data_IF_801608292322
#
_entry.id   IF_801608292322
#
_cell.length_a   1.000
_cell.length_b   1.000
_cell.length_c   1.000
_cell.angle_alpha   90.00
_cell.angle_beta   90.00
_cell.angle_gamma   90.00
#
_symmetry.space_group_name_H-M   'P 1'
#
loop_
_entity.id
_entity.type
_entity.pdbx_description
1 polymer ?
#
# COMPACT_ATOMS: atom_id res chain seq x y z
N UNK A 1 -7.99 3.45 33.73
CA UNK A 1 -7.05 3.25 33.37
C UNK A 1 -6.25 3.24 32.07
N UNK A 2 -5.34 4.62 31.92
CA UNK A 2 -4.90 5.00 30.37
C UNK A 2 -3.58 3.76 30.17
N UNK A 3 -4.19 3.34 28.75
CA UNK A 3 -3.38 2.34 28.14
C UNK A 3 -2.49 2.86 27.32
N UNK A 4 -1.12 2.82 27.32
CA UNK A 4 -0.19 4.00 26.57
C UNK A 4 0.27 2.49 25.50
N UNK A 5 -0.01 3.30 24.33
CA UNK A 5 0.15 2.39 23.01
C UNK A 5 1.17 1.20 22.89
N UNK A 6 0.48 0.14 23.23
CA UNK A 6 1.41 -1.17 22.73
C UNK A 6 1.33 -1.44 21.76
N UNK A 7 2.64 -1.72 21.00
CA UNK A 7 2.77 -2.59 19.60
C UNK A 7 1.56 -3.19 18.97
N UNK A 8 1.06 -3.29 17.70
CA UNK A 8 -0.02 -3.90 17.66
C UNK A 8 -0.53 -5.32 17.42
N UNK A 9 0.60 -5.93 17.86
CA UNK A 9 0.58 -7.23 18.06
C UNK A 9 -0.14 -7.73 18.80
N UNK A 10 0.93 -6.97 20.16
CA UNK A 10 0.56 -7.07 21.78
C UNK A 10 -1.14 -6.30 21.95
N UNK A 11 -1.88 -5.49 21.21
CA UNK A 11 -3.27 -5.10 21.31
C UNK A 11 -3.91 -6.36 21.07
N UNK A 12 -3.88 -6.33 19.78
CA UNK A 12 -4.76 -7.68 19.11
C UNK A 12 -4.57 -8.83 20.00
N UNK A 13 -3.21 -9.11 20.37
CA UNK A 13 -3.74 -10.41 21.68
C UNK A 13 -4.13 -10.46 23.08
N UNK A 14 -4.39 -9.09 23.67
CA UNK A 14 -5.07 -8.72 24.54
C UNK A 14 -6.80 -9.02 24.57
N UNK A 15 -7.19 -8.78 22.75
CA UNK A 15 -8.78 -9.07 22.96
C UNK A 15 -8.67 -10.95 23.30
N UNK A 16 -9.96 -11.02 24.19
CA UNK A 16 -10.28 -12.51 24.17
C UNK A 16 -11.06 -13.53 23.86
N UNK A 17 -10.83 -14.53 23.62
CA UNK A 17 -11.99 -15.76 22.94
C UNK A 17 -13.10 -14.90 22.73
N UNK A 18 -13.65 -15.08 24.14
CA UNK A 18 -15.37 -14.32 23.86
C UNK A 18 -15.92 -13.05 23.01
N UNK A 19 -14.47 -12.63 23.27
CA UNK A 19 -15.34 -10.75 22.01
C UNK A 19 -14.71 -11.18 21.14
N UNK A 20 -13.70 -11.96 20.67
CA UNK A 20 -13.19 -12.14 19.28
C UNK A 20 -14.92 -13.09 18.65
N UNK A 21 -15.16 -14.07 19.17
CA UNK A 21 -15.99 -14.96 19.31
C UNK A 21 -17.35 -14.23 18.72
N UNK A 22 -17.90 -13.48 19.96
CA UNK A 22 -18.91 -12.27 19.55
C UNK A 22 -18.72 -11.30 18.31
N UNK A 23 -17.70 -11.12 17.72
CA UNK A 23 -17.57 -10.68 16.55
C UNK A 23 -17.50 -11.34 15.22
N UNK A 24 -17.09 -12.13 15.18
CA UNK A 24 -16.39 -12.68 14.23
C UNK A 24 -17.63 -13.58 13.81
N UNK A 25 -18.10 -13.47 13.02
CA UNK A 25 -19.23 -14.02 12.03
C UNK A 25 -19.01 -15.08 11.30
N UNK A 26 -19.78 -16.84 11.57
CA UNK A 26 -19.72 -18.06 11.04
C UNK A 26 -19.17 -17.74 9.48
N UNK A 27 -20.38 -16.97 8.92
CA UNK A 27 -20.14 -16.71 7.47
C UNK A 27 -19.19 -16.25 6.55
N UNK A 28 -18.67 -15.27 7.95
CA UNK A 28 -16.97 -14.94 6.96
C UNK A 28 -16.30 -16.15 7.44
N UNK A 29 -16.23 -16.53 8.10
CA UNK A 29 -15.15 -17.99 8.04
C UNK A 29 -15.70 -18.91 6.87
N UNK A 30 -16.69 -19.42 6.65
CA UNK A 30 -17.26 -20.21 5.27
C UNK A 30 -16.94 -19.52 4.29
N UNK A 31 -17.04 -18.37 3.86
CA UNK A 31 -16.51 -17.84 2.87
C UNK A 31 -14.68 -17.76 2.49
N UNK A 32 -14.51 -17.94 3.74
CA UNK A 32 -12.72 -18.29 3.97
C UNK A 32 -12.65 -19.54 3.12
N UNK A 33 -12.88 -20.48 4.54
CA UNK A 33 -12.78 -21.84 4.00
C UNK A 33 -13.26 -22.63 2.60
N UNK A 34 -14.41 -21.98 2.53
CA UNK A 34 -15.01 -22.16 1.06
C UNK A 34 -14.48 -21.73 -0.08
N UNK A 35 -13.42 -20.82 0.19
CA UNK A 35 -12.94 -20.39 -1.50
C UNK A 35 -13.17 -19.35 -2.17
N UNK A 36 -14.67 -19.25 -2.10
CA UNK A 36 -15.71 -18.52 -3.00
C UNK A 36 -16.55 -17.34 -1.77
N UNK A 37 -16.03 -16.20 -1.43
CA UNK A 37 -16.89 -15.02 -1.32
C UNK A 37 -17.92 -14.91 -2.62
N UNK A 38 -19.49 -14.69 -1.87
CA UNK A 38 -20.26 -14.26 -3.85
C UNK A 38 -19.96 -13.79 -4.72
N UNK A 39 -18.85 -14.47 -5.64
CA UNK A 39 -18.23 -13.92 -6.36
C UNK A 39 -17.75 -14.93 -7.54
N UNK A 40 -17.47 -14.59 -9.05
CA UNK A 40 -17.36 -15.39 -10.32
C UNK A 40 -16.33 -16.44 -10.03
N UNK A 41 -14.98 -15.79 -9.44
CA UNK A 41 -13.60 -16.43 -9.17
C UNK A 41 -13.30 -16.73 -7.69
N UNK A 42 -12.44 -17.95 -7.51
CA UNK A 42 -11.74 -18.11 -6.13
C UNK A 42 -10.84 -17.07 -6.23
N UNK A 43 -10.19 -16.97 -4.92
CA UNK A 43 -9.48 -16.33 -4.16
C UNK A 43 -7.83 -16.80 -5.06
N UNK A 44 -7.65 -17.76 -5.31
CA UNK A 44 -6.54 -18.38 -6.24
C UNK A 44 -6.38 -17.48 -7.42
N UNK A 45 -7.42 -17.12 -8.06
CA UNK A 45 -7.21 -16.48 -9.41
C UNK A 45 -7.17 -15.28 -8.89
N UNK A 46 -7.70 -14.78 -8.05
CA UNK A 46 -7.46 -13.61 -8.04
C UNK A 46 -6.28 -12.92 -7.51
N UNK A 47 -5.61 -13.60 -6.62
CA UNK A 47 -4.06 -13.18 -6.10
C UNK A 47 -3.14 -13.54 -7.68
N UNK A 48 -3.57 -14.59 -7.83
CA UNK A 48 -2.68 -14.51 -9.59
C UNK A 48 -3.17 -13.07 -10.43
N UNK A 49 -3.92 -13.00 -10.66
CA UNK A 49 -4.89 -12.13 -11.34
C UNK A 49 -3.77 -10.67 -11.32
N UNK A 50 -4.09 -10.43 -9.84
CA UNK A 50 -3.11 -9.34 -8.96
C UNK A 50 -1.99 -9.17 -8.95
N UNK A 51 -0.68 -11.01 -8.86
CA UNK A 51 0.52 -10.44 -9.21
C UNK A 51 0.87 -10.37 -10.54
N UNK A 52 0.04 -11.00 -11.33
CA UNK A 52 0.51 -10.71 -12.86
C UNK A 52 0.23 -8.98 -13.19
N UNK A 53 -0.96 -8.59 -12.64
CA UNK A 53 -1.29 -7.32 -12.58
C UNK A 53 -0.03 -6.21 -12.25
N UNK A 54 0.65 -6.45 -11.27
CA UNK A 54 1.89 -6.27 -10.45
C UNK A 54 2.93 -5.79 -11.49
N UNK A 55 3.19 -6.30 -12.66
CA UNK A 55 3.68 -6.98 -13.62
C UNK A 55 4.20 -5.84 -15.07
N UNK A 56 2.78 -4.77 -15.12
CA UNK A 56 2.10 -4.27 -16.37
C UNK A 56 3.16 -3.83 -16.78
N UNK A 57 3.49 -2.83 -15.62
CA UNK A 57 3.69 -1.22 -15.59
C UNK A 57 5.27 -1.72 -15.67
N UNK A 58 6.51 -2.54 -15.14
CA UNK A 58 7.46 -3.28 -15.44
C UNK A 58 7.63 -3.22 -16.52
N UNK A 59 6.71 -4.48 -17.11
CA UNK A 59 7.04 -5.26 -18.59
C UNK A 59 7.23 -4.03 -19.56
N UNK A 60 6.21 -3.42 -19.53
CA UNK A 60 6.02 -1.95 -20.89
C UNK A 60 7.29 -1.36 -20.22
N UNK A 61 7.90 -0.97 -19.59
CA UNK A 61 8.78 -0.53 -19.46
C UNK A 61 9.75 -0.59 -19.72
N UNK A 62 10.35 -2.15 -19.37
CA UNK A 62 11.72 -3.09 -19.86
C UNK A 62 11.78 -2.88 -21.19
N UNK A 63 10.10 -3.48 -22.07
CA UNK A 63 9.91 -3.37 -23.63
C UNK A 63 10.21 -1.71 -23.99
N UNK A 64 9.72 -0.97 -23.23
CA UNK A 64 10.37 0.26 -24.08
C UNK A 64 11.71 1.00 -23.84
N UNK A 65 12.34 0.19 -23.11
CA UNK A 65 13.70 0.12 -22.63
C UNK A 65 14.49 -0.62 -23.72
N UNK A 66 14.03 -1.61 -24.23
CA UNK A 66 15.11 -2.67 -25.26
C UNK A 66 14.99 -1.75 -26.99
N UNK A 67 13.73 -1.13 -27.03
CA UNK A 67 13.89 -0.48 -28.04
C UNK A 67 14.74 1.34 -28.04
N UNK A 68 15.23 1.36 -27.13
CA UNK A 68 16.06 2.55 -26.30
C UNK A 68 17.36 2.46 -27.24
N UNK A 69 17.84 3.17 -27.82
CA UNK A 69 19.86 3.41 -27.97
C UNK A 69 20.10 4.09 -26.79
N UNK A 70 20.98 3.52 -25.70
CA UNK A 70 21.41 4.18 -24.80
C UNK A 70 22.40 5.35 -24.95
N UNK A 71 22.85 5.34 -26.05
CA UNK A 71 24.00 6.13 -26.63
C UNK A 71 23.37 7.63 -26.98
N UNK A 72 22.33 7.34 -27.82
CA UNK A 72 20.90 8.85 -27.44
C UNK A 72 20.68 9.43 -25.76
N UNK A 73 21.48 8.60 -25.00
CA UNK A 73 21.02 9.18 -23.49
C UNK A 73 22.04 10.09 -23.38
N UNK A 74 22.00 11.68 -23.15
CA UNK A 74 22.68 12.59 -22.80
C UNK A 74 23.89 11.91 -21.65
N UNK A 75 24.83 12.01 -21.57
CA UNK A 75 25.91 11.61 -20.67
C UNK A 75 25.49 12.04 -19.26
N UNK A 76 24.56 13.20 -18.91
CA UNK A 76 24.23 13.78 -17.88
C UNK A 76 22.69 13.02 -17.18
N UNK A 77 22.41 12.42 -18.03
CA UNK A 77 21.09 11.68 -18.18
C UNK A 77 20.93 10.32 -17.80
N UNK A 78 22.61 9.51 -18.00
CA UNK A 78 22.57 8.05 -18.00
C UNK A 78 22.74 7.33 -16.35
N UNK A 79 23.05 8.36 -15.55
CA UNK A 79 22.47 7.98 -13.87
C UNK A 79 21.40 8.08 -13.74
N UNK A 80 20.38 8.53 -13.96
CA UNK A 80 18.92 8.37 -13.99
C UNK A 80 18.50 7.70 -14.80
N UNK A 81 19.08 7.11 -15.95
CA UNK A 81 18.25 5.89 -16.66
C UNK A 81 18.36 4.51 -16.10
N UNK A 82 19.71 4.48 -14.87
CA UNK A 82 20.27 3.26 -14.64
C UNK A 82 19.75 3.67 -13.12
N UNK A 83 19.52 4.23 -12.59
CA UNK A 83 18.58 4.46 -11.35
C UNK A 83 17.29 3.67 -11.42
N UNK A 84 16.38 4.33 -12.36
CA UNK A 84 15.40 3.84 -12.68
C UNK A 84 14.99 2.76 -13.05
N UNK A 85 15.76 2.26 -13.40
CA UNK A 85 16.30 0.21 -14.44
C UNK A 85 16.16 0.18 -12.88
N UNK A 86 17.27 0.05 -11.94
CA UNK A 86 17.28 -0.81 -10.58
C UNK A 86 15.94 -0.49 -9.71
N UNK A 87 15.36 0.66 -9.96
CA UNK A 87 14.01 1.08 -9.35
C UNK A 87 13.26 -0.50 -9.84
N UNK A 88 12.85 -0.62 -11.12
CA UNK A 88 11.71 -1.78 -11.65
C UNK A 88 12.53 -2.93 -11.46
N UNK A 89 13.42 -3.26 -11.25
CA UNK A 89 14.01 -4.58 -11.34
C UNK A 89 13.97 -4.56 -9.17
N UNK A 90 14.16 -3.56 -8.30
CA UNK A 90 13.55 -3.99 -7.13
C UNK A 90 12.38 -3.98 -7.00
N UNK A 91 11.34 -3.27 -7.75
CA UNK A 91 9.64 -3.41 -7.56
C UNK A 91 9.40 -5.15 -7.82
N UNK A 92 9.84 -5.86 -8.94
CA UNK A 92 9.48 -6.68 -9.42
C UNK A 92 10.27 -7.76 -8.50
N UNK A 93 11.55 -7.99 -7.99
CA UNK A 93 12.11 -9.02 -7.04
C UNK A 93 11.23 -8.60 -6.00
N UNK A 94 10.92 -7.68 -5.10
CA UNK A 94 10.20 -7.47 -4.18
C UNK A 94 8.51 -8.35 -4.50
N UNK A 95 8.12 -7.93 -5.07
CA UNK A 95 6.40 -8.37 -5.64
C UNK A 95 6.91 -9.67 -5.60
N UNK A 96 7.67 -10.42 -6.49
CA UNK A 96 8.11 -11.90 -6.51
C UNK A 96 8.12 -12.46 -4.90
N UNK A 97 8.95 -12.11 -4.26
CA UNK A 97 9.36 -12.73 -2.82
C UNK A 97 7.84 -12.50 -2.06
N UNK A 98 7.05 -11.08 -2.34
CA UNK A 98 6.25 -11.04 -0.83
C UNK A 98 4.72 -12.28 -1.59
N UNK A 99 4.74 -12.39 -3.07
CA UNK A 99 3.70 -13.58 -3.87
C UNK A 99 4.05 -14.76 -3.32
N UNK A 100 5.50 -15.26 -3.34
CA UNK A 100 5.89 -16.86 -2.42
C UNK A 100 5.73 -16.69 -1.58
N UNK A 101 6.00 -15.64 -0.32
CA UNK A 101 6.07 -15.81 0.81
C UNK A 101 4.81 -15.70 1.19
N UNK A 102 3.57 -15.33 0.28
CA UNK A 102 2.52 -15.27 1.17
C UNK A 102 1.80 -16.33 0.32
N UNK A 103 2.15 -17.25 -0.60
CA UNK A 103 1.98 -18.76 -1.39
C UNK A 103 1.92 -19.32 -0.36
N UNK A 104 3.40 -19.39 0.24
CA UNK A 104 3.41 -20.16 1.13
C UNK A 104 2.32 -20.49 2.23
N UNK A 105 1.99 -19.54 2.95
CA UNK A 105 1.14 -19.47 3.58
C UNK A 105 -0.20 -19.43 3.79
N UNK A 106 -0.50 -19.82 1.91
CA UNK A 106 -1.79 -19.75 1.85
C UNK A 106 -2.30 -21.29 1.87
N UNK A 107 -1.41 -21.87 2.00
CA UNK A 107 -1.65 -23.81 2.75
C UNK A 107 -3.53 -23.74 3.61
N UNK A 108 -3.97 -22.53 4.69
CA UNK A 108 -4.79 -22.40 5.71
C UNK A 108 -6.37 -21.84 4.77
N UNK A 109 -7.20 -22.30 4.41
CA UNK A 109 -8.63 -22.38 3.82
C UNK A 109 -9.07 -21.37 4.56
N UNK A 110 -9.08 -21.39 5.72
CA UNK A 110 -9.54 -20.63 6.93
C UNK A 110 -9.33 -19.09 6.80
N UNK A 111 -7.76 -18.72 6.15
CA UNK A 111 -7.11 -17.38 6.05
C UNK A 111 -6.96 -16.58 4.45
N UNK A 112 -7.71 -17.43 3.74
CA UNK A 112 -7.62 -17.41 2.15
C UNK A 112 -8.04 -16.05 1.97
N UNK A 113 -9.43 -15.01 2.31
CA UNK A 113 -9.87 -14.09 2.31
C UNK A 113 -8.68 -13.08 3.19
N UNK A 114 -8.01 -13.31 4.26
CA UNK A 114 -7.34 -12.05 4.76
C UNK A 114 -5.66 -12.60 4.27
N UNK A 115 -5.33 -13.46 3.37
CA UNK A 115 -4.16 -14.19 3.04
C UNK A 115 -3.85 -12.74 1.53
N UNK A 116 -5.71 -13.33 1.14
CA UNK A 116 -5.56 -12.49 -0.77
C UNK A 116 -5.51 -11.21 -0.52
N UNK A 117 -6.29 -10.61 0.57
CA UNK A 117 -6.18 -8.44 0.82
C UNK A 117 -5.04 -7.89 1.34
N UNK A 118 -4.62 -8.31 1.98
CA UNK A 118 -2.76 -8.75 2.50
C UNK A 118 -2.11 -8.22 1.75
N UNK A 119 -2.08 -9.79 0.39
CA UNK A 119 -1.25 -9.71 -0.62
C UNK A 119 -1.42 -8.82 -1.41
N UNK A 120 -2.87 -8.18 -2.26
CA UNK A 120 -3.12 -7.01 -2.65
C UNK A 120 -2.86 -6.04 -2.41
N UNK A 121 -2.99 -5.29 -0.85
CA UNK A 121 -2.40 -4.39 -0.09
C UNK A 121 -0.67 -4.23 -0.01
N UNK A 122 0.21 -5.54 0.05
CA UNK A 122 1.39 -5.62 -0.32
C UNK A 122 2.02 -5.20 -1.43
N UNK A 123 1.01 -6.10 -2.49
CA UNK A 123 1.96 -5.94 -4.28
C UNK A 123 1.40 -4.14 -4.51
N UNK A 124 0.26 -3.78 -4.54
CA UNK A 124 0.24 -1.96 -4.15
C UNK A 124 0.88 -1.11 -3.72
N UNK A 125 1.16 -1.19 -2.54
CA UNK A 125 2.30 -0.68 -1.48
C UNK A 125 3.74 -0.71 -2.29
N UNK A 126 4.18 -1.61 -2.84
CA UNK A 126 5.43 -1.62 -3.47
C UNK A 126 5.27 -1.41 -4.96
N UNK A 127 4.75 -1.45 -5.31
CA UNK A 127 4.28 -0.71 -6.84
C UNK A 127 4.12 0.68 -6.63
N UNK A 128 3.52 1.10 -6.08
CA UNK A 128 3.15 2.67 -6.16
C UNK A 128 4.24 3.74 -5.47
N UNK A 129 5.14 2.85 -4.26
CA UNK A 129 6.25 3.54 -3.59
C UNK A 129 7.62 2.95 -4.58
N UNK A 130 7.72 2.34 -5.45
CA UNK A 130 8.56 2.17 -6.39
C UNK A 130 8.54 3.32 -7.48
N UNK A 131 7.12 3.40 -8.29
CA UNK A 131 6.31 4.28 -8.77
C UNK A 131 6.89 6.18 -8.96
N UNK A 132 6.28 5.99 -7.52
CA UNK A 132 6.44 7.32 -6.80
C UNK A 132 8.44 7.81 -6.91
N UNK A 133 8.89 7.02 -6.31
CA UNK A 133 10.03 7.18 -6.69
C UNK A 133 10.80 7.54 -7.63
N UNK A 134 10.38 6.82 -8.58
CA UNK A 134 11.10 7.35 -10.12
C UNK A 134 10.15 8.82 -10.13
N UNK A 135 9.16 9.13 -10.20
CA UNK A 135 8.48 10.64 -9.70
C UNK A 135 9.30 11.63 -9.36
N UNK A 136 9.71 10.95 -8.55
CA UNK A 136 10.76 11.70 -7.37
C UNK A 136 12.27 12.13 -7.77
N UNK A 137 12.87 11.34 -8.62
CA UNK A 137 13.85 11.17 -8.98
C UNK A 137 14.24 12.26 -10.03
N UNK A 138 13.27 12.17 -11.09
CA UNK A 138 12.80 12.98 -12.35
C UNK A 138 12.64 14.38 -11.88
N UNK A 139 12.01 14.79 -10.76
CA UNK A 139 12.01 16.17 -10.39
C UNK A 139 13.70 16.63 -9.59
N UNK A 140 14.49 15.30 -9.00
CA UNK A 140 15.48 15.64 -8.83
C UNK A 140 16.82 15.38 -9.73
N UNK A 141 16.37 15.80 -10.87
CA UNK A 141 17.33 15.04 -12.36
C UNK A 141 18.56 16.64 -12.58
N UNK A 142 18.08 18.02 -11.75
CA UNK A 142 18.88 19.06 -12.11
C UNK A 142 20.09 19.07 -10.51
N UNK A 143 20.03 17.88 -10.04
CA UNK A 143 20.78 18.19 -8.45
C UNK A 143 21.97 16.66 -8.95
N UNK A 144 23.08 16.93 -7.68
CA UNK A 144 23.72 16.02 -7.99
C UNK A 144 23.20 14.77 -7.53
N UNK A 145 23.35 13.49 -8.19
CA UNK A 145 23.26 11.96 -8.10
C UNK A 145 23.36 11.81 -6.55
N UNK A 146 24.23 11.76 -5.99
CA UNK A 146 24.55 11.30 -4.39
C UNK A 146 22.92 12.25 -3.79
N UNK A 147 22.84 13.24 -3.84
CA UNK A 147 21.69 13.98 -3.12
C UNK A 147 20.85 13.50 -3.59
N UNK A 148 20.25 12.89 -4.83
CA UNK A 148 19.52 12.73 -5.39
C UNK A 148 18.87 10.91 -4.36
N UNK A 149 19.96 10.32 -4.22
CA UNK A 149 19.57 9.25 -3.73
C UNK A 149 19.42 9.38 -2.13
N UNK A 150 20.24 10.40 -1.46
CA UNK A 150 20.06 10.91 -0.07
C UNK A 150 18.68 11.73 0.21
N UNK A 151 18.07 11.60 -1.04
CA UNK A 151 16.56 12.48 -0.88
C UNK A 151 16.10 11.21 -0.98
N UNK A 152 15.57 10.33 -1.83
CA UNK A 152 15.29 8.77 -1.56
C UNK A 152 14.94 8.10 -0.88
N UNK A 153 16.06 8.41 -0.28
CA UNK A 153 16.01 7.30 1.10
C UNK A 153 15.36 8.05 2.31
N UNK A 154 15.55 9.14 2.38
CA UNK A 154 14.65 10.30 3.48
C UNK A 154 13.59 10.16 3.28
N UNK A 155 12.86 10.26 1.41
CA UNK A 155 11.69 9.95 1.19
C UNK A 155 10.94 8.57 1.26
N UNK A 156 11.36 7.32 1.44
CA UNK A 156 11.32 5.86 1.28
C UNK A 156 11.16 5.94 3.20
N UNK A 157 11.84 6.22 4.16
CA UNK A 157 11.73 6.44 5.26
C UNK A 157 10.80 7.02 6.19
N UNK A 158 10.46 8.17 5.26
CA UNK A 158 9.37 9.13 5.41
C UNK A 158 7.63 8.57 5.39
N UNK A 159 7.44 7.92 4.22
CA UNK A 159 6.53 7.02 3.67
C UNK A 159 6.63 6.23 4.60
N UNK A 160 7.51 5.01 4.57
CA UNK A 160 7.69 3.68 5.71
C UNK A 160 6.77 4.30 6.67
N UNK A 161 7.00 5.30 7.98
CA UNK A 161 6.80 6.24 8.86
C UNK A 161 4.84 6.71 8.90
N UNK A 162 5.14 6.85 7.60
CA UNK A 162 3.20 7.36 7.55
C UNK A 162 2.50 6.26 7.28
N UNK A 163 2.71 5.59 6.35
CA UNK A 163 2.02 4.35 5.89
C UNK A 163 2.23 3.13 7.35
N UNK A 164 3.24 3.09 8.44
CA UNK A 164 2.85 2.52 9.59
C UNK A 164 1.80 3.42 10.73
N UNK A 165 1.43 4.67 10.41
CA UNK A 165 1.66 5.46 11.42
C UNK A 165 -0.37 4.91 11.10
N UNK A 166 -0.68 5.30 9.93
CA UNK A 166 -1.85 4.71 9.37
C UNK A 166 -2.41 3.73 9.64
N UNK A 167 -2.03 2.42 8.76
CA UNK A 167 -2.11 1.34 9.01
C UNK A 167 -2.52 0.87 11.04
N UNK A 168 -1.90 1.75 11.36
CA UNK A 168 -1.30 1.34 12.95
C UNK A 168 -2.66 2.13 13.54
N UNK A 169 -2.94 2.72 12.93
CA UNK A 169 -4.17 3.82 13.76
C UNK A 169 -5.52 3.21 13.37
N UNK A 170 -5.87 2.33 11.79
CA UNK A 170 -6.96 1.71 11.51
C UNK A 170 -7.01 0.40 12.19
N UNK A 171 -6.27 -0.36 12.79
CA UNK A 171 -6.31 -0.98 13.54
C UNK A 171 -7.02 -0.63 14.78
N UNK A 172 -6.58 0.19 15.54
CA UNK A 172 -7.02 0.74 16.69
C UNK A 172 -8.22 1.18 16.74
N UNK A 173 -9.08 1.76 15.43
CA UNK A 173 -10.09 2.19 15.44
C UNK A 173 -10.58 1.14 15.18
N UNK A 174 -10.58 0.17 14.74
CA UNK A 174 -11.27 -1.46 14.58
C UNK A 174 -11.33 -2.28 15.69
N UNK A 175 -10.38 -2.30 16.24
CA UNK A 175 -10.06 -2.67 17.76
C UNK A 175 -11.03 -1.92 18.66
N UNK A 176 -11.11 -0.82 19.19
CA UNK A 176 -12.26 -0.19 19.78
C UNK A 176 -13.41 0.01 19.44
N UNK A 177 -13.76 -0.59 17.47
CA UNK A 177 -15.40 -0.08 17.63
C UNK A 177 -15.75 -1.65 17.77
N UNK A 178 -15.10 -2.14 17.48
CA UNK A 178 -15.94 -3.96 17.43
C UNK A 178 -15.09 -4.87 18.43
N UNK A 179 -14.06 -4.45 19.13
CA UNK A 179 -13.74 -5.40 20.28
C UNK A 179 -13.17 -4.84 21.34
N UNK A 180 -14.38 -3.38 21.88
CA UNK A 180 -14.53 -2.82 22.61
C UNK A 180 -12.94 -2.62 23.76
N UNK A 181 -12.15 -2.33 23.21
CA UNK A 181 -10.96 -1.92 23.29
C UNK A 181 -10.89 -0.18 23.53
N UNK A 182 -10.16 0.45 24.33
CA UNK A 182 -10.16 1.76 24.92
C UNK A 182 -8.90 2.11 24.51
N UNK A 183 -8.22 2.04 23.27
CA UNK A 183 -7.27 2.83 22.71
C UNK A 183 -7.25 4.34 22.79
N UNK A 184 -6.12 4.69 23.32
CA UNK A 184 -6.31 6.42 22.96
C UNK A 184 -5.86 7.25 21.55
N UNK A 185 -6.64 7.21 20.36
CA UNK A 185 -5.66 7.49 19.43
C UNK A 185 -5.78 8.92 18.91
N UNK A 186 -4.49 9.57 19.13
CA UNK A 186 -4.60 11.64 19.10
C UNK A 186 -5.20 11.81 17.31
N UNK A 187 -5.95 12.64 17.87
CA UNK A 187 -6.97 13.39 16.81
C UNK A 187 -6.28 13.61 15.79
N UNK A 188 -4.86 13.97 15.10
CA UNK A 188 -3.63 14.10 14.52
C UNK A 188 -3.47 13.09 13.66
N UNK A 189 -3.21 11.87 13.93
CA UNK A 189 -3.51 10.50 13.53
C UNK A 189 -4.83 9.87 13.16
N UNK A 190 -5.89 10.25 13.62
CA UNK A 190 -7.18 9.81 13.14
C UNK A 190 -7.26 10.59 11.87
N UNK A 191 -6.68 12.04 11.60
CA UNK A 191 -6.98 12.88 10.16
C UNK A 191 -5.96 11.90 9.68
N UNK A 192 -4.64 11.82 9.77
CA UNK A 192 -3.49 11.40 8.88
C UNK A 192 -4.03 9.92 8.27
N UNK A 193 -4.70 9.46 8.67
CA UNK A 193 -5.52 8.13 8.47
C UNK A 193 -6.89 8.26 7.01
N UNK A 194 -7.40 9.52 7.24
CA UNK A 194 -8.55 9.53 6.53
C UNK A 194 -7.74 10.38 5.54
N UNK A 195 -6.89 10.81 5.45
CA UNK A 195 -5.78 12.22 4.41
C UNK A 195 -6.09 11.41 3.22
N UNK A 196 -5.88 10.08 3.19
CA UNK A 196 -5.22 9.36 1.50
C UNK A 196 -6.71 10.11 0.32
N UNK A 197 -7.96 9.60 1.07
CA UNK A 197 -9.15 10.06 0.46
C UNK A 197 -8.98 11.15 -0.17
N UNK A 198 -9.03 12.06 1.07
CA UNK A 198 -9.26 13.48 1.06
C UNK A 198 -8.41 14.09 -0.20
N UNK A 199 -7.11 13.34 0.26
CA UNK A 199 -6.06 13.98 -1.13
C UNK A 199 -6.59 13.36 -2.70
N UNK A 200 -7.11 12.13 -2.97
CA UNK A 200 -7.39 11.74 -4.25
C UNK A 200 -8.21 12.79 -4.83
N UNK A 201 -9.06 13.27 -3.73
CA UNK A 201 -10.19 14.03 -4.56
C UNK A 201 -9.74 15.74 -4.74
N UNK A 202 -8.62 15.95 -3.70
CA UNK A 202 -7.63 17.52 -4.29
C UNK A 202 -6.97 17.19 -5.66
N UNK A 203 -6.06 16.16 -6.01
CA UNK A 203 -5.16 15.61 -6.85
C UNK A 203 -6.43 15.75 -8.40
N UNK A 204 -7.44 15.51 -8.19
CA UNK A 204 -8.47 15.27 -9.34
C UNK A 204 -8.73 16.93 -9.49
N UNK A 205 -9.52 17.30 -8.72
CA UNK A 205 -9.69 18.96 -8.19
C UNK A 205 -8.36 19.95 -9.37
N UNK A 206 -7.22 19.02 -8.72
CA UNK A 206 -6.18 19.96 -8.92
C UNK A 206 -5.52 19.91 -10.63
N UNK A 207 -5.52 17.86 -10.49
CA UNK A 207 -5.71 18.37 -12.47
C UNK A 207 -6.86 18.96 -13.33
N UNK A 208 -7.91 19.26 -13.41
CA UNK A 208 -8.80 19.91 -13.62
C UNK A 208 -8.76 21.21 -13.44
N UNK A 209 -7.88 21.83 -12.55
CA UNK A 209 -7.88 23.32 -12.25
C UNK A 209 -6.03 23.39 -13.09
N UNK A 210 -5.42 22.89 -13.39
CA UNK A 210 -4.15 23.05 -14.24
C UNK A 210 -4.87 22.96 -15.60
N UNK A 211 -5.18 22.02 -16.05
CA UNK A 211 -6.02 21.97 -17.48
C UNK A 211 -6.44 23.35 -18.13
N UNK A 212 -7.73 23.75 -16.99
CA UNK A 212 -7.88 24.88 -17.25
C UNK A 212 -6.99 25.82 -17.44
N UNK A 213 -6.36 26.03 -16.70
CA UNK A 213 -5.25 27.11 -16.32
C UNK A 213 -4.38 27.47 -17.16
N UNK A 214 -4.14 26.16 -17.81
CA UNK A 214 -2.69 25.75 -18.62
C UNK A 214 -3.30 27.21 -20.44
N UNK A 215 -4.26 27.20 -20.28
CA UNK A 215 -4.57 28.02 -21.30
C UNK A 215 -4.33 29.71 -21.00
N UNK A 216 -4.41 29.41 -19.76
CA UNK A 216 -4.40 31.02 -19.28
C UNK A 216 -2.94 31.38 -19.79
N UNK A 217 -1.90 30.70 -19.11
CA UNK A 217 -0.55 31.01 -18.36
C UNK A 217 0.47 31.07 -19.68
N UNK A 218 0.03 30.64 -21.31
CA UNK A 218 0.12 30.92 -22.60
C UNK A 218 1.17 32.11 -22.86
N UNK A 219 0.63 33.30 -22.03
CA UNK A 219 0.56 34.80 -22.30
C UNK A 219 1.49 35.27 -21.66
N UNK A 220 1.78 35.09 -20.35
CA UNK A 220 2.65 36.09 -19.28
C UNK A 220 4.06 35.95 -19.22
N UNK A 221 4.97 36.93 -19.35
CA UNK A 221 6.65 36.87 -19.82
C UNK A 221 7.06 36.08 -19.10
N UNK A 222 8.08 35.74 -19.87
CA UNK A 222 8.92 34.74 -18.90
C UNK A 222 10.21 34.89 -17.66
N UNK A 223 10.34 36.41 -17.56
CA UNK A 223 11.36 36.24 -16.42
C UNK A 223 11.14 37.34 -15.45
N UNK A 224 10.71 36.83 -14.50
CA UNK A 224 10.36 37.26 -13.14
C UNK A 224 10.68 36.64 -11.45
N UNK A 225 10.31 37.27 -10.56
CA UNK A 225 10.21 36.25 -9.43
C UNK A 225 9.53 35.49 -9.14
N UNK A 226 8.00 35.66 -9.91
CA UNK A 226 7.01 34.85 -9.96
C UNK A 226 7.64 33.56 -11.29
N UNK A 227 8.03 33.53 -12.05
CA UNK A 227 8.74 32.45 -12.34
C UNK A 227 9.38 31.34 -11.29
N UNK A 228 9.86 32.12 -10.44
CA UNK A 228 10.85 30.95 -9.45
C UNK A 228 10.39 30.53 -8.66
N UNK A 229 8.85 31.27 -7.74
CA UNK A 229 8.09 30.88 -7.23
C UNK A 229 7.27 29.90 -8.00
N UNK A 230 6.87 29.69 -9.31
CA UNK A 230 6.22 28.70 -10.06
C UNK A 230 6.85 27.20 -10.04
N UNK A 231 8.24 27.65 -10.11
CA UNK A 231 9.24 26.33 -10.31
C UNK A 231 9.49 25.59 -8.63
N UNK A 232 9.34 26.05 -7.46
CA UNK A 232 9.52 26.01 -6.63
C UNK A 232 8.30 25.02 -5.69
N UNK A 233 6.75 26.07 -6.39
CA UNK A 233 5.34 25.23 -6.19
C UNK A 233 5.35 24.09 -7.00
N UNK A 234 6.15 24.01 -8.38
CA UNK A 234 6.03 23.18 -9.54
C UNK A 234 6.68 21.58 -8.72
N UNK A 235 7.73 21.87 -8.10
CA UNK A 235 8.73 21.16 -7.67
C UNK A 235 8.07 20.51 -6.21
N UNK A 236 7.43 21.22 -5.65
CA UNK A 236 7.27 20.56 -4.43
C UNK A 236 5.77 20.17 -4.52
N UNK A 237 5.29 20.30 -5.79
CA UNK A 237 4.04 19.58 -5.89
C UNK A 237 4.30 18.14 -6.33
N UNK A 238 5.11 18.23 -6.97
CA UNK A 238 5.59 16.75 -7.43
C UNK A 238 6.19 15.84 -6.65
N UNK A 239 6.52 16.51 -5.42
CA UNK A 239 6.92 15.77 -3.91
C UNK A 239 5.76 15.15 -3.81
N UNK A 240 4.97 16.41 -3.22
CA UNK A 240 3.56 16.16 -1.99
C UNK A 240 2.64 15.02 -3.50
N UNK A 241 1.90 15.01 -4.86
CA UNK A 241 2.31 14.31 -5.31
C UNK A 241 2.44 13.06 -5.28
N UNK A 242 3.62 12.85 -5.56
CA UNK A 242 4.48 11.01 -5.02
C UNK A 242 3.89 10.52 -3.44
N UNK A 243 4.21 11.64 -2.53
CA UNK A 243 3.80 10.99 -1.34
C UNK A 243 2.09 10.41 -1.19
N UNK A 244 1.43 11.29 -1.67
CA UNK A 244 0.13 11.17 -1.86
C UNK A 244 -0.49 9.56 -2.60
N UNK A 245 0.35 9.44 -4.26
CA UNK A 245 0.27 8.26 -4.80
C UNK A 245 0.84 7.09 -3.95
N UNK A 246 1.80 7.22 -3.47
CA UNK A 246 2.66 6.51 -2.47
C UNK A 246 1.56 5.64 -1.17
N UNK A 247 0.38 6.77 -0.63
CA UNK A 247 -0.56 6.52 0.70
C UNK A 247 -1.42 5.96 -0.10
N UNK A 248 -1.84 5.93 -1.07
CA UNK A 248 -3.21 5.20 -2.52
C UNK A 248 -3.45 4.22 -1.79
N UNK A 249 -2.60 2.84 -1.19
CA UNK A 249 -2.80 1.64 -1.01
C UNK A 249 -3.18 1.38 0.29
N UNK A 250 -2.86 2.44 1.20
CA UNK A 250 -3.63 2.25 2.48
C UNK A 250 -5.09 2.72 2.70
N UNK A 251 -5.68 3.11 2.00
CA UNK A 251 -7.48 3.10 1.49
C UNK A 251 -7.87 1.31 1.45
N UNK A 252 -6.56 0.86 0.44
CA UNK A 252 -7.69 -0.75 -0.10
C UNK A 252 -6.93 -1.24 1.44
N UNK A 253 -6.43 -1.02 2.08
CA UNK A 253 -5.66 -1.83 3.79
C UNK A 253 -7.21 -2.23 4.68
N UNK A 254 -7.50 -3.38 4.83
CA UNK A 254 -8.98 -3.68 5.06
C UNK A 254 -8.28 -3.74 6.58
N UNK A 255 -8.25 -3.03 7.76
CA UNK A 255 -8.80 -3.27 9.34
C UNK A 255 -9.50 -4.38 10.06
N UNK A 256 -10.90 -4.79 9.40
CA UNK A 256 -11.64 -5.53 9.97
C UNK A 256 -10.57 -7.23 9.78
N UNK A 257 -10.66 -7.40 8.03
CA UNK A 257 -10.35 -8.48 8.30
C UNK A 257 -8.60 -8.83 8.72
N UNK A 258 -7.86 -7.96 8.11
CA UNK A 258 -6.22 -7.62 8.93
C UNK A 258 -6.41 -8.79 10.43
N UNK A 259 -7.65 -7.72 11.48
CA UNK A 259 -7.60 -8.28 13.07
C UNK A 259 -7.98 -9.29 13.61
N UNK A 260 -9.61 -9.55 12.46
CA UNK A 260 -10.18 -10.93 12.34
C UNK A 260 -9.30 -11.87 11.80
N UNK A 261 -8.71 -11.88 11.08
CA UNK A 261 -7.01 -12.87 10.37
C UNK A 261 -6.11 -13.31 11.41
N UNK A 262 -5.95 -12.28 12.05
CA UNK A 262 -5.01 -12.27 13.33
C UNK A 262 -5.29 -13.08 14.91
N UNK A 263 -6.86 -12.93 15.33
CA UNK A 263 -7.15 -13.82 15.97
C UNK A 263 -7.63 -14.79 15.64
N UNK A 264 -8.37 -15.03 14.15
CA UNK A 264 -8.29 -16.26 13.88
C UNK A 264 -7.27 -17.30 13.88
N UNK A 265 -5.97 -16.76 13.72
CA UNK A 265 -4.71 -17.41 13.95
C UNK A 265 -4.44 -17.75 15.35
N UNK A 266 -5.03 -16.71 16.42
CA UNK A 266 -4.20 -16.41 17.77
C UNK A 266 -5.52 -17.56 18.22
N UNK A 267 -6.49 -18.23 17.91
CA UNK A 267 -7.58 -18.97 18.49
C UNK A 267 -8.14 -19.97 17.26
N UNK A 268 -7.01 -20.63 16.50
CA UNK A 268 -7.05 -21.26 15.53
C UNK A 268 -8.57 -22.62 16.06
N UNK A 269 -7.88 -23.37 16.99
CA UNK A 269 -8.69 -24.71 17.05
C UNK A 269 -9.64 -24.17 18.04
N UNK A 270 -10.03 -23.03 18.74
CA UNK A 270 -11.22 -23.07 19.23
C UNK A 270 -12.54 -22.45 18.63
N UNK A 271 -11.95 -22.10 16.87
CA UNK A 271 -12.99 -21.58 15.91
C UNK A 271 -13.13 -23.09 15.40
N UNK A 272 -12.25 -23.46 14.85
CA UNK A 272 -12.27 -24.85 14.06
C UNK A 272 -13.71 -25.68 14.91
N UNK A 273 -13.33 -26.39 16.87
CA UNK A 273 -14.08 -26.61 17.29
C UNK A 273 -15.51 -26.29 17.47
N UNK A 274 -15.46 -24.60 17.61
CA UNK A 274 -16.80 -24.62 17.83
C UNK A 274 -17.80 -24.08 16.84
N UNK A 275 -17.40 -24.54 15.48
CA UNK A 275 -17.94 -24.08 14.09
C UNK A 275 -18.37 -25.68 13.60
N UNK A 276 -17.50 -26.32 14.20
CA UNK A 276 -17.30 -28.24 14.25
C UNK A 276 -16.75 -28.56 12.47
N UNK A 277 -15.69 -27.63 11.98
CA UNK A 277 -14.71 -27.85 11.29
C UNK A 277 -13.81 -29.30 11.10
N UNK A 278 -13.76 -29.65 10.06
CA UNK A 278 -13.40 -30.74 9.96
C UNK A 278 -11.49 -30.42 9.62
N UNK A 279 -10.32 -31.19 10.27
CA UNK A 279 -9.10 -30.78 10.13
C UNK A 279 -8.74 -30.61 8.79
N UNK A 280 -9.50 -31.42 7.57
CA UNK A 280 -9.01 -31.35 6.23
C UNK A 280 -9.89 -29.88 5.77
N UNK A 281 -11.32 -29.58 6.01
CA UNK A 281 -11.72 -28.20 5.66
C UNK A 281 -10.99 -27.27 6.18
N UNK A 282 -10.62 -27.20 7.18
CA UNK A 282 -9.75 -25.90 7.86
C UNK A 282 -8.37 -25.72 7.73
N UNK A 283 -7.46 -27.10 7.67
CA UNK A 283 -6.26 -26.79 7.54
C UNK A 283 -5.82 -27.37 6.04
N UNK A 284 -6.90 -27.83 5.23
CA UNK A 284 -6.70 -27.63 3.61
C UNK A 284 -6.34 -29.64 3.52
N UNK A 285 -5.82 -30.09 2.26
CA UNK A 285 -5.16 -30.83 2.15
C UNK A 285 -3.70 -30.69 2.52
N UNK A 286 -2.80 -31.87 3.48
CA UNK A 286 -1.60 -31.76 3.93
C UNK A 286 -0.53 -32.11 2.47
#
# INVERSE_FOLDING_TARGET
MRCKMKTVRQAINQVTFEVAENNIKKESIQAGVGGKENTLMSYFFKKILFFIGSFIVPIIFFLAMTSYDINQVPKSGRYLFITIFFIFIMVILLNVYVYFRMYRKTGFPYLNQFNFRLLAFLLLEISMTGYSSITILGSLNKYNPVLAVAILLLYYLMVYRLVKVIIDTQIYEELNKNYGTKYQIKNWKRLLSRFPIVLFIIIIIGMQGYRISKSYFIFTHVDSPLSMAYSIIGDTGVVLLAICVTLLPTISFNSEIFVRGTLLKNYTEKFREKYKFTETEWYGEK
#
